data_IF_144038949039
#
_entry.id   IF_144038949039
#
_cell.length_a   1.000
_cell.length_b   1.000
_cell.length_c   1.000
_cell.angle_alpha   90.00
_cell.angle_beta   90.00
_cell.angle_gamma   90.00
#
_symmetry.space_group_name_H-M   'P 1'
#
loop_
_entity.id
_entity.type
_entity.pdbx_description
1 polymer ?
#
# COMPACT_ATOMS: atom_id res chain seq x y z
N UNK A 1 -23.17 20.75 7.66
CA UNK A 1 -22.12 20.46 6.22
C UNK A 1 -21.18 19.44 6.77
N UNK A 2 -20.68 18.04 6.30
CA UNK A 2 -19.80 17.60 6.98
C UNK A 2 -18.47 18.18 6.47
N UNK A 3 -17.32 18.59 7.11
CA UNK A 3 -16.44 19.27 6.67
C UNK A 3 -15.41 17.93 5.92
N UNK A 4 -15.23 18.21 4.49
CA UNK A 4 -14.74 16.72 3.61
C UNK A 4 -13.15 17.27 3.91
N UNK A 5 -12.62 16.41 5.20
CA UNK A 5 -11.51 15.97 5.60
C UNK A 5 -10.68 15.46 4.56
N UNK A 6 -9.74 15.96 4.06
CA UNK A 6 -9.16 15.20 2.63
C UNK A 6 -8.19 13.92 3.32
N UNK A 7 -8.78 13.05 2.57
CA UNK A 7 -7.80 11.57 3.11
C UNK A 7 -6.47 12.16 2.35
N UNK A 8 -5.43 12.02 3.54
CA UNK A 8 -4.11 11.77 3.34
C UNK A 8 -3.79 10.18 3.11
N UNK A 9 -2.47 9.95 2.53
CA UNK A 9 -2.09 9.21 2.21
C UNK A 9 -0.76 9.49 1.87
N UNK A 10 0.23 8.86 3.04
CA UNK A 10 1.92 9.29 2.65
C UNK A 10 2.52 8.25 2.70
N UNK A 11 3.89 8.01 1.88
CA UNK A 11 4.62 7.70 0.85
C UNK A 11 6.13 7.68 1.65
N UNK A 12 6.69 6.94 2.23
CA UNK A 12 8.30 7.37 2.46
C UNK A 12 9.20 5.95 2.52
N UNK A 13 10.34 7.05 2.33
CA UNK A 13 11.17 4.99 2.01
C UNK A 13 11.67 4.77 3.10
N UNK A 14 12.00 3.37 3.53
CA UNK A 14 12.23 2.73 5.37
C UNK A 14 13.58 3.18 4.94
N UNK A 15 14.76 3.12 3.85
CA UNK A 15 15.80 3.30 4.32
C UNK A 15 16.61 1.79 4.22
N UNK A 16 15.60 0.55 4.39
CA UNK A 16 16.02 -0.27 5.03
C UNK A 16 15.29 -1.22 3.81
N UNK A 17 16.55 -2.17 3.29
CA UNK A 17 16.44 -2.60 1.72
C UNK A 17 15.79 -1.73 0.66
N UNK A 18 16.34 -2.35 -0.65
CA UNK A 18 16.39 -1.26 -1.92
C UNK A 18 15.08 -0.44 -2.54
N UNK A 19 13.91 -1.74 -2.06
CA UNK A 19 12.85 -0.56 -2.39
C UNK A 19 11.49 -0.45 -1.37
N UNK A 20 12.19 -0.94 -0.46
CA UNK A 20 11.28 -0.94 1.02
C UNK A 20 10.86 0.29 1.44
N UNK A 21 9.18 0.92 1.15
CA UNK A 21 8.48 1.85 1.87
C UNK A 21 7.39 1.36 3.13
N UNK A 22 7.24 2.65 3.57
CA UNK A 22 6.53 2.64 4.45
C UNK A 22 4.84 3.35 3.91
N UNK A 23 3.45 2.71 3.74
CA UNK A 23 2.37 3.52 3.74
C UNK A 23 1.44 3.89 4.79
N UNK A 24 1.24 5.09 4.65
CA UNK A 24 0.72 5.50 5.92
C UNK A 24 -0.80 6.30 5.18
N UNK A 25 -1.87 6.07 5.82
CA UNK A 25 -3.28 6.23 5.95
C UNK A 25 -4.09 6.07 7.01
N UNK A 26 -4.09 7.21 7.61
CA UNK A 26 -5.16 7.60 9.27
C UNK A 26 -4.42 6.59 10.35
N UNK A 27 -4.54 5.69 10.83
CA UNK A 27 -3.80 5.10 12.22
C UNK A 27 -3.71 3.73 11.30
N UNK A 28 -3.50 3.49 10.18
CA UNK A 28 -2.98 2.02 9.22
C UNK A 28 -1.14 2.34 8.58
N UNK A 29 -0.44 1.81 8.93
CA UNK A 29 1.04 1.71 8.29
C UNK A 29 0.97 0.57 7.73
N UNK A 30 1.42 0.01 6.10
CA UNK A 30 1.40 -0.77 5.15
C UNK A 30 2.78 -0.45 4.44
N UNK A 31 3.52 -1.80 4.97
CA UNK A 31 5.11 -2.27 4.31
C UNK A 31 4.23 -2.54 2.80
N UNK A 32 5.38 -1.35 1.83
CA UNK A 32 5.70 -1.84 0.27
C UNK A 32 6.62 -2.16 0.08
N UNK A 33 7.02 -3.62 -0.45
CA UNK A 33 8.23 -3.16 -0.88
C UNK A 33 8.13 -4.71 -1.89
N UNK A 34 8.88 -4.55 -2.80
CA UNK A 34 9.15 -5.29 -3.96
C UNK A 34 9.60 -7.03 -3.82
N UNK A 35 9.48 -8.17 -4.80
CA UNK A 35 9.55 -9.75 -4.58
C UNK A 35 11.30 -9.30 -5.27
N UNK A 36 11.69 -10.36 -4.30
CA UNK A 36 13.12 -10.82 -4.62
C UNK A 36 13.41 -10.99 -5.90
N UNK A 37 12.55 -11.28 -6.76
CA UNK A 37 12.77 -11.44 -8.44
C UNK A 37 13.82 -9.85 -9.35
N UNK A 38 12.71 -8.98 -8.13
CA UNK A 38 12.69 -7.87 -9.03
C UNK A 38 14.38 -7.03 -8.32
N UNK A 39 14.94 -7.40 -7.09
CA UNK A 39 15.54 -7.06 -5.93
C UNK A 39 15.15 -6.28 -4.90
N UNK A 40 13.69 -6.42 -4.57
CA UNK A 40 13.40 -6.46 -3.30
C UNK A 40 13.61 -7.17 -2.30
N UNK A 41 12.95 -6.72 -0.80
CA UNK A 41 13.25 -7.91 0.19
C UNK A 41 11.89 -8.80 0.42
N UNK A 42 10.57 -8.66 0.07
CA UNK A 42 9.88 -9.62 -0.68
C UNK A 42 8.55 -9.34 1.01
N UNK A 43 9.02 -7.73 2.07
CA UNK A 43 8.55 -8.08 3.12
C UNK A 43 7.31 -7.08 3.38
N UNK A 44 6.12 -7.04 1.76
CA UNK A 44 5.20 -6.72 2.13
C UNK A 44 4.78 -6.94 0.35
N UNK A 45 3.59 -6.33 -0.13
CA UNK A 45 3.02 -6.78 -1.08
C UNK A 45 3.90 -5.48 -1.98
N UNK A 46 4.21 -5.57 -3.55
CA UNK A 46 4.51 -4.51 -4.14
C UNK A 46 3.96 -3.67 -4.81
N UNK A 47 3.96 -2.33 -5.04
CA UNK A 47 3.17 -1.33 -5.08
C UNK A 47 1.88 -1.41 -6.54
N UNK A 48 2.26 -2.35 -7.64
CA UNK A 48 1.15 -2.96 -8.15
C UNK A 48 0.20 -3.85 -7.58
N UNK A 49 0.47 -4.54 -6.83
CA UNK A 49 -0.11 -5.76 -5.78
C UNK A 49 -1.31 -4.73 -4.77
N UNK A 50 -0.60 -3.65 -4.23
CA UNK A 50 -1.45 -2.48 -3.53
C UNK A 50 -2.42 -2.17 -5.03
N UNK A 51 -2.19 -1.96 -5.80
CA UNK A 51 -3.16 -1.25 -6.94
C UNK A 51 -4.23 -2.23 -7.21
N UNK A 52 -3.97 -3.35 -7.42
CA UNK A 52 -4.65 -4.36 -8.17
C UNK A 52 -5.41 -4.76 -6.59
N UNK A 53 -5.03 -4.85 -5.51
CA UNK A 53 -5.85 -5.07 -4.16
C UNK A 53 -7.06 -3.97 -4.15
N UNK A 54 -6.27 -2.78 -3.88
CA UNK A 54 -7.36 -1.61 -3.91
C UNK A 54 -8.43 -1.45 -5.31
N UNK A 55 -8.10 -1.61 -6.72
CA UNK A 55 -8.99 -1.66 -7.58
C UNK A 55 -9.99 -3.22 -6.95
N UNK A 56 -9.79 -4.27 -6.94
CA UNK A 56 -10.64 -5.59 -6.53
C UNK A 56 -10.96 -4.72 -5.40
N UNK A 57 -10.96 -4.31 -4.22
CA UNK A 57 -11.79 -4.05 -3.34
C UNK A 57 -12.93 -2.72 -3.43
N UNK A 58 -12.92 -2.19 -4.68
CA UNK A 58 -14.12 -1.38 -5.21
C UNK A 58 -14.87 -2.06 -5.86
N UNK A 59 -14.39 -3.09 -6.80
CA UNK A 59 -15.09 -3.49 -7.87
C UNK A 59 -15.85 -5.27 -7.59
N UNK A 60 -15.26 -5.83 -6.16
CA UNK A 60 -15.88 -6.84 -5.53
C UNK A 60 -16.97 -6.66 -5.03
N UNK A 61 -18.40 -7.01 -5.21
CA UNK A 61 -19.42 -7.28 -4.55
C UNK A 61 -18.78 -8.05 -3.84
N UNK A 62 -19.14 -8.39 -2.29
CA UNK A 62 -18.93 -9.45 -0.98
C UNK A 62 -19.71 -10.58 -1.76
N UNK A 63 -19.03 -11.39 -2.34
CA UNK A 63 -19.64 -12.86 -2.69
C UNK A 63 -18.95 -13.92 -1.58
N UNK A 64 -20.04 -14.38 -1.11
CA UNK A 64 -19.61 -15.51 0.19
C UNK A 64 -19.77 -16.60 0.15
#
# INVERSE_FOLDING_TARGET
>A
MSANTPTIVEVEETLTGRYMQTARTGHHALTVDEPQAVGGDDAGPGPYEYLLIGLGATMLPLVR
#
